data_IF_715294266518
#
_entry.id   IF_715294266518
#
_cell.length_a   1.000
_cell.length_b   1.000
_cell.length_c   1.000
_cell.angle_alpha   90.00
_cell.angle_beta   90.00
_cell.angle_gamma   90.00
#
_symmetry.space_group_name_H-M   'P 1'
#
loop_
_entity.id
_entity.type
_entity.pdbx_description
1 polymer ?
#
# COMPACT_ATOMS: atom_id res chain seq x y z
N UNK A 1 16.49 90.81 32.12
CA UNK A 1 17.85 90.64 32.14
C UNK A 1 18.27 89.10 31.51
N UNK A 2 18.78 88.86 30.45
CA UNK A 2 18.57 87.83 29.79
C UNK A 2 20.05 86.63 30.28
N UNK A 3 19.51 85.64 30.46
CA UNK A 3 20.41 84.40 30.66
C UNK A 3 20.29 83.48 29.61
N UNK A 4 21.14 83.33 28.41
CA UNK A 4 21.29 82.63 27.48
C UNK A 4 21.57 80.80 28.57
N UNK A 5 20.91 80.35 28.03
CA UNK A 5 21.08 78.55 28.80
C UNK A 5 21.40 78.17 27.09
N UNK A 6 23.32 77.93 26.93
CA UNK A 6 23.38 76.98 26.07
C UNK A 6 22.51 75.71 26.38
N UNK A 7 22.23 74.93 25.30
CA UNK A 7 21.58 73.42 25.21
C UNK A 7 22.61 72.48 24.73
N UNK A 8 23.49 71.55 25.91
CA UNK A 8 24.37 70.74 24.87
C UNK A 8 23.09 69.39 24.68
N UNK A 9 22.45 69.29 23.23
CA UNK A 9 22.54 68.17 23.26
C UNK A 9 23.03 67.15 23.21
N UNK A 10 23.16 66.22 23.80
CA UNK A 10 23.62 65.08 23.80
C UNK A 10 22.40 63.70 23.10
N UNK A 11 22.77 63.82 21.92
CA UNK A 11 22.25 62.92 20.90
C UNK A 11 23.03 60.82 21.53
N UNK A 12 21.69 60.93 22.47
CA UNK A 12 21.70 59.12 22.60
C UNK A 12 21.29 58.81 21.57
N UNK A 13 22.04 57.93 20.29
CA UNK A 13 21.89 57.25 19.11
C UNK A 13 21.26 55.91 19.85
N UNK A 14 20.17 55.46 20.33
CA UNK A 14 19.64 54.36 21.03
C UNK A 14 19.13 53.62 19.08
N UNK A 15 20.64 52.91 19.29
CA UNK A 15 20.50 51.81 18.24
C UNK A 15 19.05 50.66 18.39
N UNK A 16 17.65 51.44 17.71
CA UNK A 16 16.71 50.14 17.67
C UNK A 16 16.99 49.24 16.86
N UNK A 17 17.70 48.47 17.06
CA UNK A 17 17.92 46.65 16.53
C UNK A 17 16.50 46.08 16.06
N UNK A 18 15.48 47.10 15.42
CA UNK A 18 14.42 46.08 14.39
C UNK A 18 15.02 44.76 13.44
N UNK A 19 14.92 43.34 14.75
CA UNK A 19 14.82 42.65 13.77
C UNK A 19 13.26 42.48 13.51
N UNK A 20 13.96 42.32 11.79
CA UNK A 20 12.39 42.27 10.76
C UNK A 20 12.47 40.54 10.66
N UNK A 21 11.82 40.15 11.25
CA UNK A 21 11.64 38.72 11.04
C UNK A 21 11.39 38.73 9.36
N UNK A 22 12.40 38.00 8.99
CA UNK A 22 12.56 37.94 7.49
C UNK A 22 11.79 36.80 7.13
N UNK A 23 10.18 36.59 7.34
CA UNK A 23 9.12 35.46 6.61
C UNK A 23 10.04 34.50 5.21
N UNK A 24 10.64 33.41 6.00
CA UNK A 24 11.57 32.75 4.96
C UNK A 24 10.21 32.17 4.09
N UNK A 25 10.57 32.50 2.83
CA UNK A 25 9.42 31.96 1.80
C UNK A 25 10.23 30.71 1.53
N UNK A 26 9.01 29.64 1.89
CA UNK A 26 8.92 28.18 1.88
C UNK A 26 8.82 27.40 0.89
N UNK A 27 10.33 27.26 -0.14
CA UNK A 27 10.32 26.88 -1.31
C UNK A 27 9.53 25.82 -1.36
N UNK A 28 8.85 25.26 -2.54
CA UNK A 28 8.55 23.80 -2.32
C UNK A 28 6.84 24.33 -2.95
N UNK A 29 6.41 22.40 -2.74
CA UNK A 29 4.86 22.76 -3.19
C UNK A 29 4.12 23.14 -1.20
N UNK A 30 2.97 24.12 -1.95
CA UNK A 30 2.12 24.27 -0.82
C UNK A 30 0.85 23.59 -0.61
N UNK A 31 0.26 22.89 0.15
CA UNK A 31 -0.66 21.79 -0.11
C UNK A 31 -2.05 22.27 0.80
N UNK A 32 -3.26 22.64 0.57
CA UNK A 32 -4.34 23.06 1.13
C UNK A 32 -5.06 21.55 1.14
N UNK A 33 -5.63 20.76 2.21
CA UNK A 33 -6.48 20.14 2.32
C UNK A 33 -8.21 20.62 1.58
N UNK A 34 -8.30 20.60 0.80
CA UNK A 34 -9.83 20.27 0.68
C UNK A 34 -11.13 19.08 1.03
N UNK A 35 -10.69 18.25 1.81
CA UNK A 35 -11.08 16.91 1.73
C UNK A 35 -10.57 16.00 2.28
N UNK A 36 -11.20 15.23 3.53
CA UNK A 36 -9.92 14.07 3.89
C UNK A 36 -11.49 13.12 4.42
N UNK A 37 -10.72 12.22 3.96
CA UNK A 37 -11.96 10.86 5.08
C UNK A 37 -11.17 10.10 5.97
N UNK A 38 -11.95 9.21 6.89
CA UNK A 38 -11.19 8.37 7.91
C UNK A 38 -10.52 8.20 7.41
N UNK A 39 -8.79 7.40 7.91
CA UNK A 39 -8.08 6.79 7.74
C UNK A 39 -7.34 5.89 9.23
N UNK A 40 -7.22 5.33 9.22
CA UNK A 40 -6.13 5.00 10.38
C UNK A 40 -4.51 5.35 10.24
N UNK A 41 -4.22 5.17 11.45
CA UNK A 41 -2.34 5.72 11.48
C UNK A 41 -1.96 4.65 9.95
N UNK A 42 -0.95 5.82 9.70
CA UNK A 42 0.25 5.25 8.68
C UNK A 42 1.25 3.99 9.27
N UNK A 43 1.17 2.67 7.92
CA UNK A 43 1.29 1.75 8.60
C UNK A 43 3.01 1.58 7.93
N UNK A 44 3.81 0.29 7.92
CA UNK A 44 5.01 0.10 7.27
C UNK A 44 4.57 -1.51 6.62
N UNK A 45 5.08 -1.56 5.98
CA UNK A 45 4.93 -3.03 4.96
C UNK A 45 6.45 -3.72 5.07
N UNK A 46 7.61 -2.72 5.73
CA UNK A 46 9.15 -2.53 5.84
C UNK A 46 9.92 -2.72 4.69
N UNK A 47 10.81 -3.65 4.37
CA UNK A 47 11.36 -4.65 3.57
C UNK A 47 10.39 -6.28 2.90
N UNK A 48 9.52 -6.05 2.66
CA UNK A 48 8.37 -7.04 2.34
C UNK A 48 7.89 -6.15 0.82
N UNK A 49 7.49 -7.15 -0.13
CA UNK A 49 6.47 -6.97 -1.53
C UNK A 49 5.08 -6.90 -1.22
N UNK A 50 4.45 -6.34 -0.22
CA UNK A 50 3.02 -6.98 0.75
C UNK A 50 2.26 -5.54 0.80
N UNK A 51 2.46 -4.71 -0.02
CA UNK A 51 1.86 -3.21 -0.24
C UNK A 51 0.33 -3.12 -0.78
N UNK A 52 0.03 -4.67 -1.58
CA UNK A 52 -1.30 -5.42 -1.70
C UNK A 52 -2.15 -5.28 -0.17
N UNK A 53 -1.41 -6.18 0.17
CA UNK A 53 -2.41 -6.31 1.66
C UNK A 53 -2.60 -5.17 2.47
N UNK A 54 -1.26 -4.36 2.46
CA UNK A 54 -1.42 -3.36 3.72
C UNK A 54 -2.54 -1.99 3.05
N UNK A 55 -2.21 -1.57 1.76
CA UNK A 55 -2.91 -0.48 0.81
C UNK A 55 -4.85 -1.18 1.02
N UNK A 56 -4.88 -2.61 0.44
CA UNK A 56 -6.31 -2.92 0.39
C UNK A 56 -6.90 -2.88 2.09
N UNK A 57 -6.02 -3.43 2.72
CA UNK A 57 -6.51 -3.57 4.19
C UNK A 57 -6.85 -1.92 4.92
N UNK A 58 -5.74 -1.10 4.57
CA UNK A 58 -6.23 0.39 4.66
C UNK A 58 -7.41 0.84 4.34
N UNK A 59 -7.88 0.46 2.98
CA UNK A 59 -9.03 0.94 2.31
C UNK A 59 -10.42 0.56 2.96
N UNK A 60 -10.19 -0.92 3.27
CA UNK A 60 -11.34 -1.35 4.27
C UNK A 60 -11.45 -1.28 5.79
N UNK A 61 -10.32 -0.73 6.39
CA UNK A 61 -9.80 0.18 7.51
C UNK A 61 -10.75 1.56 7.71
N UNK A 62 -10.37 1.71 6.41
CA UNK A 62 -11.24 3.26 5.94
C UNK A 62 -13.31 3.10 5.75
N UNK A 63 -13.37 2.17 5.22
CA UNK A 63 -14.99 1.59 5.19
C UNK A 63 -15.41 0.94 6.06
N UNK A 64 -14.45 0.71 7.39
CA UNK A 64 -15.26 0.01 8.57
C UNK A 64 -15.34 1.95 9.28
N UNK A 65 -14.97 2.61 9.11
CA UNK A 65 -14.65 3.80 9.72
C UNK A 65 -16.22 4.52 8.79
N UNK A 66 -16.55 4.52 7.70
CA UNK A 66 -17.20 5.05 7.07
C UNK A 66 -18.97 4.44 7.15
N UNK A 67 -18.50 3.48 7.75
CA UNK A 67 -19.66 2.46 7.69
C UNK A 67 -20.00 3.12 9.39
N UNK A 68 -19.76 3.50 10.20
CA UNK A 68 -19.95 4.09 11.71
C UNK A 68 -19.33 3.36 12.23
N UNK A 69 -18.44 2.33 12.65
CA UNK A 69 -17.99 1.10 13.06
C UNK A 69 -16.42 2.35 14.05
N UNK A 70 -16.37 1.36 15.09
CA UNK A 70 -14.69 0.98 15.36
C UNK A 70 -13.56 0.89 14.65
N UNK A 71 -12.74 1.37 14.58
CA UNK A 71 -11.46 1.22 13.57
C UNK A 71 -10.90 0.35 13.87
N UNK A 72 -10.64 -0.62 13.32
CA UNK A 72 -9.46 -1.73 14.10
C UNK A 72 -8.17 -1.74 13.04
N UNK A 73 -7.24 -1.80 13.75
CA UNK A 73 -5.85 -2.14 12.46
C UNK A 73 -6.13 -3.75 12.29
N UNK A 74 -6.27 -3.96 11.27
CA UNK A 74 -6.51 -5.67 10.04
C UNK A 74 -5.13 -6.15 10.18
N UNK A 75 -4.62 -7.45 10.08
CA UNK A 75 -3.96 -8.08 9.93
C UNK A 75 -3.43 -8.48 7.92
N UNK A 76 -2.80 -7.55 7.66
CA UNK A 76 -2.01 -7.87 6.31
C UNK A 76 -1.53 -9.64 6.44
N UNK A 77 -0.47 -9.95 6.91
CA UNK A 77 0.15 -10.83 7.45
C UNK A 77 -1.00 -11.81 7.29
N UNK A 78 -2.15 -12.04 7.71
CA UNK A 78 -3.24 -12.90 8.18
C UNK A 78 -3.62 -13.15 6.22
N UNK A 79 -3.75 -12.55 5.62
CA UNK A 79 -4.06 -12.63 3.78
C UNK A 79 -3.20 -13.09 3.15
N UNK A 80 -2.02 -12.40 3.92
CA UNK A 80 -0.92 -12.73 2.75
C UNK A 80 -0.17 -14.26 3.22
N UNK A 81 -0.28 -14.88 4.36
CA UNK A 81 -0.04 -16.26 4.67
C UNK A 81 -1.11 -17.38 3.70
N UNK A 82 -2.75 -16.85 3.49
CA UNK A 82 -3.78 -17.36 2.90
C UNK A 82 -3.29 -17.62 0.98
N UNK A 83 -3.02 -16.00 1.38
CA UNK A 83 -2.62 -15.77 -0.33
C UNK A 83 -1.11 -16.65 -0.91
N UNK A 84 -0.05 -16.75 -0.47
CA UNK A 84 1.02 -17.05 -0.36
C UNK A 84 1.03 -19.10 -0.61
N UNK A 85 0.12 -19.70 0.17
CA UNK A 85 -0.21 -20.90 0.39
C UNK A 85 -1.09 -20.87 -0.93
N UNK A 86 -2.25 -20.13 -1.62
CA UNK A 86 -2.79 -20.52 -2.53
C UNK A 86 -2.67 -20.19 -3.57
N UNK A 87 -1.50 -19.33 -4.05
CA UNK A 87 -0.50 -19.16 -5.11
C UNK A 87 0.22 -20.74 -5.27
N UNK A 88 0.86 -21.08 -4.16
CA UNK A 88 1.73 -22.39 -4.48
C UNK A 88 0.49 -23.57 -5.10
N UNK A 89 -0.54 -23.25 -4.77
CA UNK A 89 -1.63 -24.81 -5.26
C UNK A 89 -1.64 -24.27 -6.53
N UNK A 90 -1.82 -22.74 -6.94
CA UNK A 90 -2.25 -22.37 -8.10
C UNK A 90 -1.10 -22.65 -9.82
N UNK A 91 0.23 -22.80 -8.81
CA UNK A 91 1.57 -22.47 -9.16
C UNK A 91 1.90 -23.74 -10.18
N UNK A 92 1.77 -24.82 -9.04
CA UNK A 92 2.04 -26.54 -9.00
C UNK A 92 0.56 -26.92 -10.13
N UNK A 93 -0.40 -26.58 -9.88
CA UNK A 93 -1.42 -26.42 -11.01
C UNK A 93 -0.96 -26.31 -12.21
N UNK A 94 -0.82 -25.37 -12.10
CA UNK A 94 -0.19 -24.58 -13.84
C UNK A 94 1.06 -24.88 -14.19
N UNK A 95 1.72 -25.80 -14.03
CA UNK A 95 3.12 -27.06 -13.73
C UNK A 95 4.28 -25.83 -13.91
N UNK A 96 4.40 -24.46 -13.13
CA UNK A 96 5.06 -23.36 -12.78
C UNK A 96 5.20 -22.17 -13.77
N UNK A 97 4.41 -22.36 -14.67
CA UNK A 97 3.77 -21.43 -15.83
C UNK A 97 3.33 -20.10 -15.35
N UNK A 98 2.51 -19.96 -14.21
CA UNK A 98 2.32 -18.83 -13.77
C UNK A 98 3.39 -18.53 -12.87
N UNK A 99 3.16 -16.69 -12.65
CA UNK A 99 3.93 -15.99 -12.16
C UNK A 99 3.90 -16.20 -10.58
N UNK A 100 5.13 -16.83 -9.94
CA UNK A 100 5.33 -17.12 -8.79
C UNK A 100 6.21 -15.97 -7.81
N UNK A 101 5.53 -14.74 -7.30
CA UNK A 101 6.17 -13.96 -6.48
C UNK A 101 5.47 -13.54 -5.37
N UNK A 102 5.81 -12.77 -4.06
CA UNK A 102 5.51 -12.28 -2.91
C UNK A 102 4.70 -11.35 -3.34
N UNK A 103 4.01 -10.65 -4.50
CA UNK A 103 3.32 -9.46 -4.81
C UNK A 103 2.04 -9.89 -4.78
N UNK A 104 0.96 -8.86 -5.11
CA UNK A 104 -0.73 -9.38 -4.95
C UNK A 104 -1.43 -8.17 -5.91
N UNK A 105 -3.09 -8.09 -5.78
CA UNK A 105 -4.06 -7.22 -6.09
C UNK A 105 -4.54 -6.93 -5.00
N UNK A 106 -5.03 -5.97 -4.92
CA UNK A 106 -6.38 -5.35 -3.76
C UNK A 106 -7.85 -6.34 -3.98
N UNK A 107 -7.52 -7.15 -5.06
CA UNK A 107 -8.71 -8.45 -5.53
C UNK A 107 -7.79 -9.37 -4.52
N UNK A 108 -6.93 -9.93 -4.09
CA UNK A 108 -6.13 -11.17 -3.25
C UNK A 108 -7.20 -10.56 -1.88
N UNK A 109 -7.37 -9.35 -1.49
CA UNK A 109 -7.48 -8.74 0.02
C UNK A 109 -8.86 -8.96 -0.26
N UNK A 110 -9.83 -8.84 -0.89
CA UNK A 110 -11.44 -9.00 -0.86
C UNK A 110 -11.70 -10.72 -0.64
N UNK A 111 -10.89 -11.47 -1.86
CA UNK A 111 -11.00 -12.36 -1.94
C UNK A 111 -10.78 -13.24 -0.30
N UNK A 112 -9.56 -12.92 -0.24
CA UNK A 112 -8.78 -12.95 0.74
C UNK A 112 -10.45 -13.15 2.35
N UNK A 113 -10.46 -12.12 2.26
CA UNK A 113 -11.37 -11.73 3.66
C UNK A 113 -13.15 -12.73 3.26
N UNK A 114 -13.42 -12.59 2.21
CA UNK A 114 -14.52 -13.22 1.79
C UNK A 114 -14.34 -14.69 2.27
N UNK A 115 -13.49 -15.48 1.57
CA UNK A 115 -13.11 -16.89 1.87
C UNK A 115 -12.35 -17.51 3.27
N UNK A 116 -11.42 -16.55 4.04
CA UNK A 116 -11.20 -16.87 5.43
C UNK A 116 -11.26 -16.10 6.28
N UNK A 117 -12.04 -14.57 6.25
CA UNK A 117 -12.29 -13.82 7.51
C UNK A 117 -10.91 -12.60 7.43
N UNK A 118 -11.14 -12.32 8.46
CA UNK A 118 -9.60 -11.59 8.99
C UNK A 118 -9.84 -11.36 10.17
N UNK A 119 -8.64 -10.73 11.15
CA UNK A 119 -8.21 -10.69 12.19
C UNK A 119 -7.79 -9.72 12.17
N UNK A 120 -7.22 -8.96 13.94
CA UNK A 120 -7.20 -7.84 14.36
C UNK A 120 -5.54 -8.12 13.94
N UNK A 121 -4.26 -7.02 13.66
CA UNK A 121 -3.17 -6.83 13.61
C UNK A 121 -2.64 -7.54 15.14
N UNK A 122 -3.04 -7.17 16.31
CA UNK A 122 -2.22 -7.39 17.25
C UNK A 122 -2.63 -8.75 17.70
N UNK A 123 -3.52 -9.52 17.14
CA UNK A 123 -3.80 -11.01 17.14
C UNK A 123 -2.73 -11.80 16.22
N UNK A 124 -2.43 -11.12 15.00
CA UNK A 124 -1.88 -12.01 14.39
C UNK A 124 -0.99 -11.12 13.11
N UNK A 125 0.38 -11.21 14.05
CA UNK A 125 1.46 -9.86 13.80
C UNK A 125 2.51 -10.35 12.08
N UNK A 126 2.15 -11.93 11.87
CA UNK A 126 3.33 -12.69 10.97
C UNK A 126 5.04 -12.05 11.30
N UNK A 127 5.36 -11.68 12.87
CA UNK A 127 6.65 -11.76 13.04
C UNK A 127 7.04 -12.68 13.96
N UNK A 128 7.03 -13.74 13.24
CA UNK A 128 7.47 -15.31 14.09
C UNK A 128 8.50 -15.68 13.83
N UNK A 129 9.85 -14.81 12.83
CA UNK A 129 11.19 -15.46 12.65
C UNK A 129 12.23 -14.34 13.38
N UNK A 130 11.99 -13.84 14.23
CA UNK A 130 13.09 -13.28 15.17
C UNK A 130 13.63 -11.70 15.14
N UNK A 131 12.55 -11.49 13.95
CA UNK A 131 12.60 -9.59 13.49
C UNK A 131 11.76 -9.04 14.20
N UNK A 132 12.23 -7.79 14.12
CA UNK A 132 11.04 -6.75 14.91
C UNK A 132 10.28 -6.08 13.52
N UNK A 133 10.87 -6.06 12.68
CA UNK A 133 10.16 -5.60 11.71
C UNK A 133 9.31 -6.42 10.51
N UNK A 134 9.35 -5.96 9.01
CA UNK A 134 9.02 -6.94 7.91
C UNK A 134 9.90 -7.32 7.05
N UNK A 135 10.72 -8.51 6.90
CA UNK A 135 11.73 -8.58 6.16
C UNK A 135 12.16 -10.05 5.00
N UNK A 136 11.30 -10.07 4.33
CA UNK A 136 10.53 -11.31 3.45
C UNK A 136 11.54 -12.23 2.40
N UNK A 137 13.23 -11.20 2.64
CA UNK A 137 13.32 -11.96 1.32
C UNK A 137 13.57 -13.43 1.07
N UNK A 138 14.42 -13.42 2.46
CA UNK A 138 14.93 -15.09 2.82
C UNK A 138 13.61 -15.79 2.69
N UNK A 139 12.16 -15.58 3.49
CA UNK A 139 11.00 -16.08 2.85
C UNK A 139 10.47 -16.32 2.10
N UNK A 140 10.72 -15.62 1.10
CA UNK A 140 10.25 -15.46 -0.53
C UNK A 140 11.11 -16.31 -1.37
N UNK A 141 12.32 -16.68 -0.94
CA UNK A 141 13.43 -17.44 -1.69
C UNK A 141 12.99 -18.88 -1.68
N UNK A 142 12.04 -19.20 0.10
CA UNK A 142 12.20 -20.47 0.35
C UNK A 142 11.00 -21.20 -0.27
N UNK A 143 9.96 -20.25 0.04
CA UNK A 143 8.75 -20.90 -0.58
C UNK A 143 8.82 -20.55 -2.38
N UNK A 144 9.64 -19.94 -3.10
CA UNK A 144 9.60 -20.04 -4.61
C UNK A 144 10.71 -21.72 -5.18
N UNK A 145 11.62 -21.55 -4.07
CA UNK A 145 12.03 -22.72 -3.89
C UNK A 145 11.80 -24.25 -3.79
N UNK A 146 10.85 -24.04 -2.91
CA UNK A 146 10.01 -25.30 -2.62
C UNK A 146 9.11 -25.38 -3.65
N UNK A 147 8.16 -24.77 -4.35
CA UNK A 147 7.18 -24.65 -4.80
C UNK A 147 7.48 -25.53 -6.84
N UNK A 148 8.90 -24.61 -7.46
CA UNK A 148 9.75 -25.23 -8.01
C UNK A 148 9.78 -26.80 -7.67
N UNK A 149 10.37 -27.10 -6.72
CA UNK A 149 10.90 -28.87 -6.36
C UNK A 149 9.59 -29.45 -6.47
N UNK A 150 8.55 -28.53 -6.35
CA UNK A 150 7.10 -30.08 -6.25
C UNK A 150 6.96 -29.42 -7.99
N UNK A 151 6.92 -28.73 -8.55
CA UNK A 151 6.87 -28.80 -10.05
C UNK A 151 7.51 -29.34 -10.98
N UNK A 152 8.92 -29.69 -10.80
CA UNK A 152 10.19 -30.28 -11.02
C UNK A 152 9.59 -31.73 -11.20
N UNK A 153 9.15 -31.92 -9.58
CA UNK A 153 9.32 -33.52 -8.86
C UNK A 153 9.65 -34.51 -10.37
N UNK A 154 10.81 -35.42 -10.26
CA UNK A 154 10.98 -36.28 -10.90
C UNK A 154 10.56 -37.52 -10.76
N UNK A 155 9.42 -37.44 -9.93
CA UNK A 155 9.00 -38.81 -9.53
C UNK A 155 7.07 -38.54 -10.39
N UNK A 156 7.33 -37.51 -10.71
CA UNK A 156 6.05 -37.32 -11.60
C UNK A 156 4.77 -36.86 -10.64
N UNK A 157 4.46 -37.65 -9.62
CA UNK A 157 3.37 -37.60 -8.86
C UNK A 157 4.03 -37.05 -7.32
N UNK A 158 2.83 -35.96 -7.28
CA UNK A 158 2.80 -34.89 -6.36
C UNK A 158 2.83 -35.53 -5.00
N UNK A 159 3.35 -35.57 -4.04
CA UNK A 159 3.27 -36.07 -2.73
C UNK A 159 2.28 -36.14 -1.95
N UNK A 160 1.72 -36.92 -0.92
CA UNK A 160 0.79 -36.43 0.00
C UNK A 160 1.70 -34.68 0.93
N UNK A 161 2.75 -34.69 0.94
CA UNK A 161 3.13 -34.11 2.03
C UNK A 161 3.92 -33.11 1.51
N UNK A 162 3.73 -32.39 0.49
CA UNK A 162 4.15 -31.21 -0.23
C UNK A 162 3.39 -30.14 0.54
N UNK A 163 2.12 -30.18 0.97
CA UNK A 163 1.41 -28.81 1.50
C UNK A 163 1.57 -28.56 2.93
N UNK A 164 1.74 -30.05 3.54
CA UNK A 164 1.93 -29.73 5.13
C UNK A 164 3.86 -28.88 5.36
N UNK A 165 4.64 -29.65 4.39
CA UNK A 165 6.05 -28.81 4.62
C UNK A 165 6.10 -27.59 3.73
N UNK A 166 5.06 -27.35 2.53
CA UNK A 166 5.06 -25.73 2.37
C UNK A 166 4.61 -24.74 3.52
N UNK A 167 3.58 -25.48 4.20
CA UNK A 167 3.09 -24.43 5.26
C UNK A 167 3.56 -24.41 6.64
N UNK A 168 4.48 -25.49 6.69
CA UNK A 168 5.49 -25.73 7.51
C UNK A 168 6.47 -24.58 7.63
N UNK A 169 7.16 -24.27 6.40
CA UNK A 169 7.67 -22.46 6.09
C UNK A 169 6.93 -21.69 6.43
N UNK A 170 5.65 -21.25 5.80
CA UNK A 170 4.94 -19.91 6.56
C UNK A 170 4.50 -20.38 7.79
N UNK A 171 4.12 -20.91 8.70
CA UNK A 171 4.05 -21.25 10.03
C UNK A 171 5.34 -20.64 10.77
N UNK A 172 6.53 -21.21 10.73
CA UNK A 172 7.46 -20.92 10.99
C UNK A 172 8.07 -19.61 10.81
N UNK A 173 7.65 -18.62 10.07
CA UNK A 173 7.79 -17.42 9.36
C UNK A 173 7.08 -16.53 10.23
N UNK A 174 5.74 -16.41 9.93
CA UNK A 174 4.36 -16.06 9.70
C UNK A 174 3.66 -16.62 10.86
N UNK A 175 4.05 -17.22 11.44
CA UNK A 175 2.89 -18.02 12.95
C UNK A 175 1.82 -18.78 12.37
N UNK A 176 1.26 -19.26 13.31
CA UNK A 176 0.38 -20.29 13.34
C UNK A 176 -1.55 -18.93 12.78
N UNK A 177 -1.74 -19.76 12.26
CA UNK A 177 -3.19 -18.99 11.89
C UNK A 177 -3.79 -18.97 13.10
N UNK A 178 -4.39 -18.02 13.96
CA UNK A 178 -5.54 -17.87 14.91
C UNK A 178 -6.96 -18.69 14.07
N UNK A 179 -7.20 -19.64 14.91
CA UNK A 179 -8.63 -20.60 14.73
C UNK A 179 -9.59 -19.44 15.28
N UNK A 180 -9.45 -18.95 16.63
CA UNK A 180 -10.40 -18.54 17.73
C UNK A 180 -9.77 -16.91 18.59
N UNK A 181 -10.24 -15.87 18.55
CA UNK A 181 -9.76 -15.14 19.20
C UNK A 181 -10.39 -13.97 20.29
N UNK A 182 -10.14 -13.83 21.30
CA UNK A 182 -11.27 -12.35 21.95
C UNK A 182 -10.39 -11.57 21.42
N UNK A 183 -11.95 -10.90 20.95
CA UNK A 183 -11.81 -9.00 20.69
C UNK A 183 -12.90 -8.35 21.85
N UNK A 184 -12.50 -7.42 22.10
CA UNK A 184 -13.68 -6.74 22.97
C UNK A 184 -14.55 -7.15 24.27
N UNK A 185 -13.81 -8.06 24.68
CA UNK A 185 -14.43 -9.39 25.73
C UNK A 185 -15.64 -10.38 25.00
N UNK A 186 -15.58 -10.41 23.71
CA UNK A 186 -16.31 -11.53 22.96
C UNK A 186 -14.86 -12.34 22.01
N UNK A 187 -14.86 -13.29 22.08
CA UNK A 187 -14.87 -14.84 20.90
C UNK A 187 -15.31 -14.70 20.12
N UNK A 188 -14.35 -14.66 18.97
CA UNK A 188 -14.92 -14.30 17.53
C UNK A 188 -13.94 -16.19 16.69
N UNK A 189 -14.35 -16.05 15.52
CA UNK A 189 -13.72 -16.90 14.10
C UNK A 189 -13.16 -15.60 13.46
N UNK A 190 -12.09 -15.62 12.46
CA UNK A 190 -11.86 -14.69 11.60
C UNK A 190 -13.05 -14.35 10.75
N UNK A 191 -13.72 -15.47 10.24
CA UNK A 191 -14.87 -15.38 9.65
C UNK A 191 -16.33 -14.38 10.32
N UNK A 192 -16.50 -14.69 11.67
CA UNK A 192 -17.39 -13.81 12.10
C UNK A 192 -16.37 -13.18 12.82
N UNK A 193 -15.81 -11.93 12.94
CA UNK A 193 -15.15 -10.85 13.12
C UNK A 193 -14.94 -9.87 11.65
N UNK A 194 -15.03 -10.71 10.39
CA UNK A 194 -15.07 -9.79 9.62
C UNK A 194 -16.78 -9.55 9.20
N UNK A 195 -17.64 -10.59 9.23
CA UNK A 195 -18.82 -10.27 9.51
C UNK A 195 -19.28 -9.41 10.35
N UNK A 196 -18.86 -9.45 11.81
CA UNK A 196 -18.77 -8.13 12.54
C UNK A 196 -18.54 -6.82 12.35
N UNK A 197 -17.49 -6.81 11.82
CA UNK A 197 -17.05 -5.49 11.09
C UNK A 197 -17.82 -4.68 9.72
N UNK A 198 -19.16 -5.46 9.45
CA UNK A 198 -19.94 -5.07 8.57
C UNK A 198 -19.45 -5.35 7.34
N UNK A 199 -18.06 -5.98 6.78
CA UNK A 199 -17.59 -6.03 5.69
C UNK A 199 -18.54 -6.89 4.78
N UNK A 200 -19.20 -6.40 3.60
CA UNK A 200 -19.57 -7.52 2.49
C UNK A 200 -18.97 -7.39 1.60
N UNK A 201 -17.86 -8.09 0.95
CA UNK A 201 -17.41 -8.15 -0.12
C UNK A 201 -17.84 -7.98 -1.53
N UNK A 202 -18.93 -8.39 -1.72
CA UNK A 202 -19.74 -8.04 -2.64
C UNK A 202 -20.10 -6.49 -2.89
N UNK A 203 -19.59 -5.53 -1.89
CA UNK A 203 -20.20 -4.42 -2.62
C UNK A 203 -19.06 -3.23 -3.03
N UNK A 204 -17.71 -4.25 -3.06
CA UNK A 204 -16.66 -3.76 -3.71
C UNK A 204 -16.37 -4.22 -5.08
N UNK A 205 -16.09 -3.07 -6.16
CA UNK A 205 -15.41 -3.47 -7.70
C UNK A 205 -14.42 -2.95 -7.62
N UNK A 206 -13.67 -3.79 -8.77
CA UNK A 206 -12.89 -3.02 -9.42
C UNK A 206 -12.91 -2.27 -10.90
N UNK A 207 -12.33 -1.52 -10.94
CA UNK A 207 -12.43 -0.04 -12.18
C UNK A 207 -10.89 -0.07 -12.67
N UNK A 208 -11.13 -0.17 -14.23
CA UNK A 208 -9.71 0.23 -15.14
C UNK A 208 -10.17 0.92 -16.19
N UNK A 209 -9.40 1.27 -16.80
CA UNK A 209 -9.29 2.39 -18.29
C UNK A 209 -8.32 1.97 -19.00
N UNK A 210 -8.61 0.98 -19.94
CA UNK A 210 -7.83 0.26 -21.16
C UNK A 210 -8.65 0.76 -22.10
N UNK A 211 -7.87 0.49 -23.42
CA UNK A 211 -8.67 0.38 -24.48
C UNK A 211 -8.29 -0.55 -26.01
N UNK A 212 -7.49 -1.88 -25.07
CA UNK A 212 -7.34 -3.03 -25.55
C UNK A 212 -8.36 -3.46 -25.38
N UNK A 213 -9.34 -3.26 -24.48
CA UNK A 213 -10.54 -4.23 -24.19
C UNK A 213 -11.85 -3.56 -24.82
N UNK A 214 -13.28 -4.14 -24.31
CA UNK A 214 -14.26 -3.12 -24.76
C UNK A 214 -14.25 -2.03 -23.61
N UNK A 215 -14.83 -0.72 -23.59
CA UNK A 215 -15.43 -0.26 -22.87
C UNK A 215 -16.83 -0.87 -22.36
N UNK A 216 -17.20 -0.98 -20.85
CA UNK A 216 -18.31 -1.08 -20.25
C UNK A 216 -18.73 -2.76 -20.19
N UNK A 217 -17.39 -3.56 -20.53
CA UNK A 217 -17.12 -4.82 -20.31
C UNK A 217 -16.03 -5.16 -18.99
N UNK A 218 -16.12 -6.42 -18.34
CA UNK A 218 -15.62 -6.87 -17.66
C UNK A 218 -13.97 -7.46 -18.16
N UNK A 219 -12.91 -7.77 -17.71
CA UNK A 219 -11.63 -8.58 -17.72
C UNK A 219 -10.84 -8.63 -16.71
N UNK A 220 -9.93 -9.73 -16.87
CA UNK A 220 -8.88 -9.66 -15.69
C UNK A 220 -7.62 -8.45 -16.51
N UNK A 221 -7.28 -8.27 -16.01
CA UNK A 221 -6.15 -6.80 -16.06
C UNK A 221 -4.93 -8.14 -16.39
N UNK A 222 -4.22 -7.95 -17.53
CA UNK A 222 -2.99 -8.98 -17.79
C UNK A 222 -1.89 -8.42 -16.84
N UNK A 223 -1.71 -8.81 -15.47
CA UNK A 223 -0.35 -8.24 -14.93
C UNK A 223 0.03 -9.60 -14.36
N UNK A 224 1.25 -10.06 -13.57
CA UNK A 224 1.46 -10.79 -13.09
C UNK A 224 0.77 -11.25 -11.79
N UNK A 225 0.58 -10.28 -10.97
CA UNK A 225 0.18 -10.15 -9.72
C UNK A 225 -1.57 -10.22 -9.82
N UNK A 226 -1.85 -10.27 -10.84
CA UNK A 226 -3.61 -10.27 -11.07
C UNK A 226 -3.90 -12.14 -11.35
N UNK A 227 -2.94 -13.23 -10.34
CA UNK A 227 -2.99 -14.63 -10.47
C UNK A 227 -4.39 -15.11 -10.32
N UNK A 228 -5.41 -14.24 -9.56
CA UNK A 228 -6.88 -14.86 -9.42
C UNK A 228 -7.38 -14.77 -10.39
N UNK A 229 -6.91 -14.12 -11.71
CA UNK A 229 -7.75 -13.49 -12.94
C UNK A 229 -9.26 -12.40 -12.15
N UNK A 230 -9.09 -11.87 -11.22
CA UNK A 230 -9.73 -11.15 -10.73
C UNK A 230 -10.32 -9.96 -12.00
N UNK A 231 -11.85 -10.21 -12.02
CA UNK A 231 -12.61 -9.43 -12.75
C UNK A 231 -12.53 -7.60 -12.67
N UNK A 232 -12.23 -6.98 -13.86
CA UNK A 232 -12.23 -5.82 -13.63
C UNK A 232 -13.01 -4.90 -14.64
N UNK A 233 -13.94 -3.99 -14.47
CA UNK A 233 -14.88 -3.23 -15.45
C UNK A 233 -14.31 -2.23 -15.86
N UNK A 234 -14.05 -2.16 -16.69
CA UNK A 234 -13.32 -1.06 -18.03
C UNK A 234 -14.01 0.32 -18.31
N UNK A 235 -13.91 1.03 -18.29
CA UNK A 235 -14.39 2.61 -18.10
C UNK A 235 -13.54 3.51 -19.02
N UNK A 236 -14.19 4.52 -19.91
CA UNK A 236 -13.33 5.08 -20.57
C UNK A 236 -12.91 6.11 -19.91
N UNK A 237 -11.33 6.94 -19.91
CA UNK A 237 -10.81 7.45 -18.85
C UNK A 237 -11.71 8.94 -18.29
N UNK A 238 -11.84 9.57 -19.07
CA UNK A 238 -13.02 10.68 -18.79
C UNK A 238 -14.10 10.38 -17.40
N UNK A 239 -15.06 9.08 -17.50
CA UNK A 239 -15.78 8.37 -16.43
C UNK A 239 -14.87 7.87 -15.28
N UNK A 240 -14.25 7.07 -15.85
CA UNK A 240 -13.20 6.70 -14.38
C UNK A 240 -12.57 7.55 -14.10
N UNK A 241 -12.20 8.68 -14.23
CA UNK A 241 -11.92 9.90 -13.63
C UNK A 241 -12.63 10.38 -12.81
N UNK A 242 -14.04 10.85 -13.24
CA UNK A 242 -15.31 11.36 -12.53
C UNK A 242 -15.98 10.42 -11.79
N UNK A 243 -15.77 9.13 -11.38
CA UNK A 243 -15.93 8.52 -10.16
C UNK A 243 -14.95 8.28 -9.31
N UNK A 244 -13.41 8.63 -9.04
CA UNK A 244 -12.87 9.11 -8.20
C UNK A 244 -12.90 10.08 -7.96
N UNK A 245 -13.61 11.25 -7.91
CA UNK A 245 -13.94 12.81 -8.11
C UNK A 245 -15.22 12.41 -7.10
N UNK A 246 -16.03 11.69 -7.16
CA UNK A 246 -17.12 11.44 -7.26
C UNK A 246 -17.79 10.54 -5.85
N UNK A 247 -16.95 9.70 -5.69
CA UNK A 247 -16.22 8.46 -4.70
C UNK A 247 -16.18 9.75 -3.33
N UNK A 248 -14.85 10.40 -3.62
CA UNK A 248 -14.10 11.37 -2.66
C UNK A 248 -15.31 12.54 -1.96
N UNK A 249 -16.00 13.05 -3.50
CA UNK A 249 -17.56 14.69 -2.50
C UNK A 249 -18.68 13.59 -2.10
N UNK A 250 -18.52 11.77 -1.81
CA UNK A 250 -19.55 11.35 -1.00
C UNK A 250 -18.82 10.39 0.02
N UNK A 251 -17.64 10.51 0.07
CA UNK A 251 -16.67 10.46 1.44
C UNK A 251 -16.38 9.21 1.51
N UNK A 252 -16.31 8.66 0.13
CA UNK A 252 -15.60 7.51 -0.01
C UNK A 252 -13.94 7.29 -0.01
N UNK A 253 -13.48 6.73 -0.21
CA UNK A 253 -12.26 6.34 -0.14
C UNK A 253 -12.11 5.66 -1.37
N UNK A 254 -10.48 5.13 -1.89
CA UNK A 254 -10.59 4.13 -2.96
C UNK A 254 -8.98 3.70 -2.57
N UNK A 255 -9.22 1.80 -2.71
CA UNK A 255 -7.87 1.49 -3.20
C UNK A 255 -7.01 1.57 -4.99
N UNK A 256 -6.08 2.24 -4.36
CA UNK A 256 -5.26 2.79 -5.47
C UNK A 256 -4.06 1.69 -5.93
N UNK A 257 -3.76 1.56 -6.83
CA UNK A 257 -2.61 0.80 -7.89
C UNK A 257 -2.06 1.42 -8.84
N UNK A 258 -0.70 2.22 -8.75
CA UNK A 258 -0.27 2.24 -10.15
C UNK A 258 1.33 2.39 -10.27
N UNK A 259 1.54 2.72 -10.95
CA UNK A 259 3.11 2.68 -11.67
C UNK A 259 3.62 3.53 -10.40
N UNK A 260 4.92 3.12 -9.69
CA UNK A 260 5.64 4.60 -9.17
C UNK A 260 7.35 4.19 -9.46
N UNK A 261 7.59 3.85 -10.93
CA UNK A 261 8.76 3.80 -10.75
C UNK A 261 9.52 5.26 -11.97
N UNK A 262 7.92 5.77 -11.96
CA UNK A 262 8.27 7.48 -12.55
C UNK A 262 9.32 8.33 -12.01
N UNK A 263 10.05 8.75 -12.83
CA UNK A 263 11.05 10.26 -11.90
C UNK A 263 9.55 11.14 -11.21
N UNK A 264 8.85 11.61 -11.81
CA UNK A 264 7.99 12.47 -11.25
C UNK A 264 7.04 11.64 -9.86
N UNK A 265 7.53 10.51 -9.22
CA UNK A 265 7.26 9.88 -7.62
C UNK A 265 8.62 10.41 -7.01
N UNK A 266 8.62 11.35 -5.99
CA UNK A 266 10.14 11.74 -5.35
C UNK A 266 9.39 12.37 -3.89
N UNK A 267 9.79 12.00 -2.81
CA UNK A 267 9.52 12.51 -1.71
C UNK A 267 7.94 12.57 -1.25
N UNK A 268 7.43 12.00 -1.40
CA UNK A 268 6.19 12.01 -1.16
C UNK A 268 4.88 12.67 -2.30
N UNK A 269 5.26 13.34 -3.30
CA UNK A 269 4.82 14.04 -4.37
C UNK A 269 4.82 12.74 -5.53
N UNK A 270 3.89 12.99 -6.80
CA UNK A 270 3.45 12.25 -7.43
C UNK A 270 3.28 13.37 -8.31
N UNK A 271 4.08 14.14 -9.67
CA UNK A 271 3.70 14.72 -10.77
C UNK A 271 3.95 14.43 -12.28
N UNK A 272 3.27 14.36 -13.34
CA UNK A 272 3.70 14.33 -14.61
C UNK A 272 4.21 15.94 -14.77
N UNK A 273 5.88 15.29 -15.01
CA UNK A 273 6.92 16.66 -15.46
C UNK A 273 6.38 16.98 -16.82
N UNK A 274 6.16 18.09 -16.73
CA UNK A 274 5.67 18.86 -18.57
C UNK A 274 7.15 18.92 -18.99
N UNK A 275 8.31 18.88 -18.67
CA UNK A 275 9.28 18.56 -19.58
C UNK A 275 9.71 17.66 -20.51
N UNK A 276 9.36 18.20 -22.45
CA UNK A 276 9.73 17.15 -23.02
C UNK A 276 11.08 16.83 -22.95
N UNK A 277 11.57 15.38 -22.75
CA UNK A 277 12.96 14.61 -22.48
C UNK A 277 13.83 14.45 -23.59
N UNK A 278 13.23 15.47 -24.95
CA UNK A 278 13.71 15.49 -26.33
C UNK A 278 14.90 16.60 -26.39
N UNK A 279 14.61 17.31 -25.89
CA UNK A 279 15.11 18.76 -25.66
C UNK A 279 16.24 18.90 -24.64
N UNK A 280 16.67 17.64 -23.34
CA UNK A 280 17.49 18.04 -22.74
C UNK A 280 19.10 17.55 -23.01
N UNK A 281 18.94 16.72 -24.15
CA UNK A 281 20.38 16.14 -24.75
C UNK A 281 21.42 17.40 -24.90
N UNK A 282 21.25 18.24 -24.82
CA UNK A 282 22.62 19.39 -25.56
C UNK A 282 22.32 20.43 -24.03
N UNK A 283 21.91 20.41 -22.78
CA UNK A 283 22.16 21.47 -21.75
C UNK A 283 23.02 20.11 -21.05
N UNK A 284 23.90 21.50 -20.13
CA UNK A 284 25.03 20.76 -19.20
C UNK A 284 24.44 20.68 -18.08
N UNK A 285 23.22 19.84 -17.68
CA UNK A 285 22.85 18.91 -16.78
C UNK A 285 23.36 17.53 -16.28
N UNK A 286 23.83 17.14 -17.58
CA UNK A 286 24.42 15.93 -17.22
C UNK A 286 25.85 16.26 -17.06
N UNK A 287 26.29 17.06 -16.34
CA UNK A 287 27.85 17.53 -15.37
C UNK A 287 27.24 17.09 -14.12
N UNK A 288 25.96 17.35 -13.72
CA UNK A 288 25.67 17.63 -12.30
C UNK A 288 25.08 16.11 -11.64
N UNK A 289 24.44 15.36 -12.61
CA UNK A 289 24.07 14.20 -11.82
C UNK A 289 25.27 12.67 -11.99
N UNK A 290 26.16 13.34 -12.28
CA UNK A 290 27.30 11.99 -12.54
C UNK A 290 28.44 12.14 -10.79
N UNK A 291 28.16 13.02 -9.68
CA UNK A 291 29.08 12.98 -8.73
C UNK A 291 28.09 11.79 -7.46
N UNK A 292 29.54 11.65 -7.00
CA UNK A 292 29.05 10.33 -6.12
C UNK A 292 28.61 11.06 -5.03
N UNK A 293 27.67 10.06 -4.19
CA UNK A 293 27.03 10.77 -2.96
C UNK A 293 27.94 9.72 -2.17
N UNK A 294 28.73 10.55 -1.45
CA UNK A 294 29.52 10.69 -0.06
C UNK A 294 28.51 10.06 0.70
#
# INVERSE_FOLDING_TARGET
MGKIITLIGVCACAFLCQVQAQEQKTEGYQFTELKRMPATDVKSQDRSSTCWAWSGLSFFESEIARLGKDTVSLSPMYIVWHTYNEKADRYVRLHGEMNFSPGGAHYDVQWGIDRYGIVPLDVYTGLNYGEKVHAHGELNSLLRAYADIIVKNPNRKITTAWKDGYQGILRAYLGELPQTFTYKGKEYTPLSFAQMLGLNMADYIQLTSFSHHPYYTSFAIEVPDNWLNGNTYNLPLDEFIAVLDKAVDKGFTFAWAADLSEKGFTNGIAVVPTFDTKEMKDAEITKWVSLPQE
#
